data_IF_251843295601
#
_entry.id   IF_251843295601
#
_cell.length_a   1.000
_cell.length_b   1.000
_cell.length_c   1.000
_cell.angle_alpha   90.00
_cell.angle_beta   90.00
_cell.angle_gamma   90.00
#
_symmetry.space_group_name_H-M   'P 1'
#
loop_
_entity.id
_entity.type
_entity.pdbx_description
1 polymer ?
#
# COMPACT_ATOMS: atom_id res chain seq x y z
N UNK A 1 -8.07 3.61 9.70
CA UNK A 1 -6.66 2.63 8.93
C UNK A 1 -6.23 1.64 10.34
N UNK A 2 -6.23 1.68 11.80
CA UNK A 2 -6.39 0.86 12.65
C UNK A 2 -7.68 0.52 13.00
N UNK A 3 -8.73 0.91 12.83
CA UNK A 3 -10.20 -0.10 13.34
C UNK A 3 -10.44 -1.15 12.02
N UNK A 4 -9.87 -0.70 10.80
CA UNK A 4 -10.20 -2.00 9.98
C UNK A 4 -9.31 -3.17 10.23
N UNK A 5 -8.16 -3.15 10.59
CA UNK A 5 -7.54 -4.44 11.10
C UNK A 5 -8.50 -5.06 12.63
N UNK A 6 -8.30 -3.97 13.34
CA UNK A 6 -8.86 -4.28 14.78
C UNK A 6 -10.06 -5.16 14.57
N UNK A 7 -11.52 -4.59 14.08
CA UNK A 7 -12.15 -4.89 13.58
C UNK A 7 -12.25 -6.33 12.72
N UNK A 8 -11.54 -6.21 11.87
CA UNK A 8 -11.27 -7.86 11.29
C UNK A 8 -10.51 -8.84 12.09
N UNK A 9 -9.81 -8.65 12.96
CA UNK A 9 -9.34 -9.54 13.81
C UNK A 9 -10.71 -9.66 15.04
N UNK A 10 -10.98 -8.62 14.96
CA UNK A 10 -12.23 -9.54 16.32
C UNK A 10 -13.23 -10.27 15.56
N UNK A 11 -13.49 -10.08 14.24
CA UNK A 11 -14.28 -10.90 13.66
C UNK A 11 -14.23 -12.29 12.85
N UNK A 12 -12.75 -12.48 12.76
CA UNK A 12 -12.20 -13.54 11.40
C UNK A 12 -11.08 -13.82 12.80
N UNK A 13 -10.78 -13.46 13.91
CA UNK A 13 -9.16 -14.03 14.24
C UNK A 13 -8.25 -14.32 13.72
N UNK A 14 -7.89 -13.72 12.63
CA UNK A 14 -7.11 -13.85 11.80
C UNK A 14 -6.76 -12.66 10.48
N UNK A 15 -5.83 -12.84 10.34
CA UNK A 15 -5.54 -11.82 8.87
C UNK A 15 -4.43 -12.46 8.36
N UNK A 16 -4.65 -13.20 7.00
CA UNK A 16 -4.09 -13.96 6.11
C UNK A 16 -3.60 -13.02 5.28
N UNK A 17 -4.29 -12.19 4.15
CA UNK A 17 -4.14 -11.60 3.17
C UNK A 17 -4.27 -9.90 3.23
N UNK A 18 -3.75 -9.84 2.89
CA UNK A 18 -3.69 -7.99 2.92
C UNK A 18 -3.92 -7.73 1.61
N UNK A 19 -4.56 -6.81 0.79
CA UNK A 19 -4.71 -6.66 -0.51
C UNK A 19 -4.72 -4.55 -0.74
N UNK A 20 -3.92 -4.08 -0.91
CA UNK A 20 -3.90 -2.86 -1.59
C UNK A 20 -3.59 -2.41 -2.66
N UNK A 21 -5.31 -2.21 -2.56
CA UNK A 21 -6.53 -2.30 -3.83
C UNK A 21 -6.17 -0.35 -4.08
N UNK A 22 -6.57 -0.16 -3.02
CA UNK A 22 -7.15 1.64 -3.18
C UNK A 22 -5.71 2.52 -3.59
N UNK A 23 -6.18 2.92 -4.72
CA UNK A 23 -6.08 4.48 -5.81
C UNK A 23 -6.26 5.77 -6.44
N UNK A 24 -5.80 6.66 -6.55
CA UNK A 24 -6.47 7.61 -7.24
C UNK A 24 -5.46 9.07 -7.45
N UNK A 25 -5.97 10.34 -7.89
CA UNK A 25 -5.52 11.28 -7.99
C UNK A 25 -6.22 12.17 -7.29
N UNK A 26 -5.84 13.72 -7.49
CA UNK A 26 -6.77 14.94 -7.04
C UNK A 26 -7.65 15.00 -8.58
N UNK A 27 -8.43 15.25 -8.37
CA UNK A 27 -9.39 15.51 -10.26
C UNK A 27 -9.27 16.74 -10.38
N UNK A 28 -7.78 17.35 -10.20
CA UNK A 28 -8.00 18.81 -10.39
C UNK A 28 -6.96 18.73 -12.27
N UNK A 29 -7.52 19.88 -13.28
CA UNK A 29 -7.22 19.70 -14.60
C UNK A 29 -5.50 19.36 -14.47
N UNK A 30 -5.07 18.85 -15.21
CA UNK A 30 -3.65 18.59 -15.98
C UNK A 30 -2.75 20.25 -15.81
N UNK A 31 -2.46 20.49 -14.83
CA UNK A 31 -1.02 21.73 -14.68
C UNK A 31 0.16 20.63 -14.72
N UNK A 32 1.44 22.10 -15.36
CA UNK A 32 2.24 21.44 -16.13
C UNK A 32 3.20 21.06 -14.66
N UNK A 33 3.93 19.55 -14.64
CA UNK A 33 4.40 19.08 -13.34
C UNK A 33 5.49 20.38 -12.71
N UNK A 34 5.78 21.66 -13.71
CA UNK A 34 6.84 22.54 -13.16
C UNK A 34 6.00 23.95 -12.84
N UNK A 35 4.47 23.89 -12.75
CA UNK A 35 3.63 24.94 -12.33
C UNK A 35 2.70 24.88 -11.14
N UNK A 36 2.33 25.75 -10.62
CA UNK A 36 1.41 25.73 -9.18
C UNK A 36 2.62 25.15 -7.94
N UNK A 37 1.52 24.58 -7.18
CA UNK A 37 1.87 23.97 -5.62
C UNK A 37 1.88 22.58 -5.83
N UNK A 38 2.04 21.92 -5.06
CA UNK A 38 2.48 20.15 -4.47
C UNK A 38 1.25 19.57 -4.26
N UNK A 39 0.00 20.21 -4.14
CA UNK A 39 -1.55 19.52 -3.36
C UNK A 39 -1.77 18.71 -3.71
N UNK A 40 -1.45 18.36 -5.43
CA UNK A 40 -2.09 17.80 -6.13
C UNK A 40 -1.12 16.38 -5.54
N UNK A 41 -0.34 16.59 -6.22
CA UNK A 41 1.68 15.32 -5.03
C UNK A 41 0.85 15.06 -4.02
N UNK A 42 0.84 15.93 -2.94
CA UNK A 42 0.93 15.57 -2.14
C UNK A 42 -0.01 14.12 -1.73
N UNK A 43 -1.43 15.14 -2.18
CA UNK A 43 -2.73 14.07 -2.30
C UNK A 43 -2.45 12.93 -2.81
N UNK A 44 -1.72 12.40 -4.29
CA UNK A 44 -1.61 11.41 -4.77
C UNK A 44 -0.63 10.62 -3.94
N UNK A 45 0.49 10.78 -3.31
CA UNK A 45 1.64 10.40 -2.47
C UNK A 45 1.14 10.08 -1.37
N UNK A 46 0.47 10.54 -0.63
CA UNK A 46 -0.36 10.35 0.88
C UNK A 46 -1.73 9.11 0.40
N UNK A 47 -2.50 8.94 -0.64
CA UNK A 47 -3.44 7.78 -1.46
C UNK A 47 -3.06 6.48 -1.91
N UNK A 48 -1.80 7.00 -2.52
CA UNK A 48 -1.11 5.45 -3.35
C UNK A 48 0.22 5.16 -2.38
N UNK A 49 1.14 5.66 -1.91
CA UNK A 49 1.98 5.43 -1.27
C UNK A 49 1.94 5.51 0.14
N UNK A 50 1.81 6.56 0.81
CA UNK A 50 1.78 6.23 2.42
C UNK A 50 0.89 5.49 3.13
N UNK A 51 -0.44 5.50 2.53
CA UNK A 51 -1.43 4.66 3.05
C UNK A 51 -1.27 3.15 3.26
N UNK A 52 -0.58 2.24 1.69
CA UNK A 52 0.03 1.58 1.60
C UNK A 52 0.67 0.99 2.56
N UNK A 53 1.89 1.78 2.63
CA UNK A 53 3.05 1.15 3.94
C UNK A 53 2.78 1.23 5.35
N UNK A 54 1.36 2.34 5.34
CA UNK A 54 0.75 2.28 6.92
C UNK A 54 -0.17 1.12 7.06
N UNK A 55 -0.80 0.66 5.98
CA UNK A 55 -1.62 -0.47 6.27
C UNK A 55 -0.87 -1.70 6.15
N UNK A 56 0.08 -1.69 5.55
CA UNK A 56 1.19 -2.97 6.15
C UNK A 56 1.68 -2.69 7.10
N UNK A 57 2.24 -1.44 7.98
CA UNK A 57 2.89 -1.78 9.21
C UNK A 57 1.98 -2.00 10.23
N UNK A 58 0.17 -1.82 9.70
CA UNK A 58 -0.72 -2.11 11.08
C UNK A 58 -0.75 -3.46 10.79
N UNK A 59 -1.45 -3.99 9.38
CA UNK A 59 -0.78 -5.18 9.19
C UNK A 59 0.27 -6.49 9.59
N UNK A 60 1.00 -6.04 9.84
CA UNK A 60 1.92 -6.90 9.78
C UNK A 60 3.04 -7.58 10.76
N UNK A 61 2.26 -7.47 12.26
CA UNK A 61 1.99 -7.99 13.24
C UNK A 61 1.16 -9.30 13.05
N UNK A 62 0.29 -8.89 12.62
CA UNK A 62 -0.70 -10.25 12.57
C UNK A 62 -0.25 -11.21 11.21
N UNK A 63 0.02 -10.56 9.83
CA UNK A 63 0.47 -11.45 8.95
C UNK A 63 1.60 -12.03 9.17
N UNK A 64 2.78 -12.33 10.53
CA UNK A 64 3.73 -13.08 10.70
C UNK A 64 3.05 -14.39 11.33
N UNK A 65 1.88 -13.81 12.67
CA UNK A 65 1.05 -15.15 13.19
C UNK A 65 0.77 -16.44 11.84
N UNK A 66 0.06 -16.05 10.81
CA UNK A 66 -0.35 -16.84 10.25
C UNK A 66 0.68 -16.73 8.44
N UNK A 67 2.08 -16.60 8.28
CA UNK A 67 3.14 -16.46 7.32
C UNK A 67 1.94 -15.96 6.54
N UNK A 68 1.45 -14.95 6.58
CA UNK A 68 0.44 -14.46 5.22
C UNK A 68 0.65 -13.34 4.18
N UNK A 69 0.06 -13.02 3.31
CA UNK A 69 0.62 -12.26 2.18
C UNK A 69 0.22 -10.99 2.07
N UNK A 70 0.89 -9.81 1.20
CA UNK A 70 0.70 -8.79 0.82
C UNK A 70 0.07 -8.40 -0.83
N UNK A 71 -0.84 -8.26 -1.73
CA UNK A 71 -0.32 -8.31 -2.36
C UNK A 71 -0.94 -6.37 -3.06
N UNK A 72 -0.51 -6.02 -3.20
CA UNK A 72 0.24 -4.37 -3.95
C UNK A 72 -0.83 -4.05 -5.44
N UNK A 73 -1.52 -3.84 -6.26
CA UNK A 73 -2.06 -3.61 -7.02
C UNK A 73 -1.96 -2.13 -7.96
N UNK A 74 -0.37 -1.95 -8.08
CA UNK A 74 -0.09 -0.66 -9.28
C UNK A 74 -1.12 -0.59 -9.97
N UNK A 75 -1.70 0.60 -10.69
CA UNK A 75 -2.95 0.91 -11.98
C UNK A 75 -1.45 2.08 -12.61
N UNK A 76 -1.69 2.10 -14.35
CA UNK A 76 -0.99 3.07 -14.75
C UNK A 76 -1.11 4.38 -14.72
N UNK A 77 -2.26 5.05 -13.48
CA UNK A 77 -1.86 6.42 -13.67
C UNK A 77 -1.12 6.59 -12.70
N UNK A 78 -0.80 7.52 -12.17
CA UNK A 78 -0.09 8.25 -10.96
C UNK A 78 1.34 7.85 -11.18
N UNK A 79 2.26 7.65 -11.96
CA UNK A 79 3.62 6.92 -12.40
C UNK A 79 4.30 6.81 -11.16
N UNK A 80 4.64 8.05 -10.42
CA UNK A 80 5.60 7.99 -9.41
C UNK A 80 5.04 7.30 -8.39
N UNK A 81 4.25 7.85 -7.76
CA UNK A 81 3.34 6.73 -6.63
C UNK A 81 3.19 5.02 -6.57
N UNK A 82 3.02 4.70 -8.15
CA UNK A 82 2.93 3.63 -8.48
C UNK A 82 3.99 2.72 -8.41
N UNK A 83 5.27 3.31 -9.10
CA UNK A 83 7.02 3.28 -9.27
C UNK A 83 7.33 2.91 -7.73
N UNK A 84 6.95 3.98 -6.84
CA UNK A 84 7.18 4.00 -5.51
C UNK A 84 6.63 2.99 -5.04
N UNK A 85 5.58 2.11 -4.96
CA UNK A 85 4.62 1.06 -4.49
C UNK A 85 5.23 -0.40 -5.36
N UNK A 86 5.80 -0.05 -6.45
CA UNK A 86 6.85 -1.57 -6.59
C UNK A 86 8.06 -1.56 -6.33
N UNK A 87 8.65 -0.54 -5.68
CA UNK A 87 9.99 -0.61 -5.20
C UNK A 87 9.44 -0.89 -3.93
N UNK A 88 8.41 -0.27 -2.92
CA UNK A 88 8.40 -1.11 -1.48
C UNK A 88 8.09 -2.52 -2.07
N UNK A 89 6.97 -3.22 -2.45
CA UNK A 89 7.08 -4.24 -2.99
C UNK A 89 8.34 -5.01 -2.89
N UNK A 90 9.32 -4.74 -3.67
CA UNK A 90 10.74 -5.56 -3.77
C UNK A 90 11.60 -5.58 -2.50
N UNK A 91 11.14 -4.23 -1.57
CA UNK A 91 11.93 -3.83 -0.46
C UNK A 91 11.74 -4.96 0.72
N UNK A 92 9.94 -4.82 1.07
CA UNK A 92 8.86 -5.41 1.72
C UNK A 92 9.64 -7.41 1.26
N UNK A 93 9.70 -7.54 0.25
CA UNK A 93 9.75 -9.33 0.27
C UNK A 93 10.92 -9.63 0.53
N UNK A 94 11.66 -9.34 -0.03
CA UNK A 94 12.98 -9.60 0.23
C UNK A 94 13.44 -9.68 2.29
N UNK A 95 13.09 -8.30 2.77
CA UNK A 95 12.86 -8.35 4.21
C UNK A 95 12.01 -9.28 4.94
N UNK A 96 10.46 -9.55 4.68
CA UNK A 96 10.08 -10.29 5.57
C UNK A 96 9.55 -11.82 5.16
N UNK A 97 10.11 -12.08 3.88
CA UNK A 97 10.20 -13.68 3.59
C UNK A 97 10.71 -14.67 4.63
N UNK A 98 11.88 -14.04 5.10
CA UNK A 98 12.68 -14.60 6.65
C UNK A 98 11.41 -14.89 7.59
N UNK A 99 10.46 -14.47 7.64
CA UNK A 99 9.53 -13.94 8.42
C UNK A 99 7.95 -14.96 7.86
N UNK A 100 8.26 -15.56 6.82
CA UNK A 100 6.90 -16.13 6.21
C UNK A 100 6.45 -15.45 5.57
N UNK A 101 6.27 -14.23 5.45
CA UNK A 101 5.56 -13.12 4.88
C UNK A 101 5.61 -12.94 3.13
N UNK A 102 5.03 -13.18 2.47
CA UNK A 102 5.36 -12.90 0.91
C UNK A 102 4.44 -11.85 0.64
N UNK A 103 5.38 -10.84 0.10
CA UNK A 103 4.91 -9.72 -0.94
C UNK A 103 4.89 -9.56 -2.53
N UNK A 104 3.80 -9.01 -3.10
CA UNK A 104 3.95 -9.51 -4.45
C UNK A 104 2.45 -8.24 -4.97
N UNK A 105 3.37 -7.59 -6.45
CA UNK A 105 2.58 -6.76 -6.73
C UNK A 105 1.82 -7.60 -8.47
N UNK A 106 1.00 -6.60 -8.29
CA UNK A 106 0.14 -7.35 -9.84
C UNK A 106 -0.49 -6.59 -10.34
N UNK A 107 -0.08 -6.21 -11.86
CA UNK A 107 0.15 -5.58 -12.28
C UNK A 107 -0.87 -5.53 -13.76
#
# INVERSE_FOLDING_TARGET
MKQIIDETLEKFHCLNVLVNNAGGTHGEKFVSELEGDLAAFDYTWKLNTRSVLRLCQLAYPHLIDFQGEIVNAPFPFYSISKAAQDQLTRNMAVHYIKKGVRVNSVR
#
